data_IF_950703018000
#
_entry.id   IF_950703018000
#
_cell.length_a   1.000
_cell.length_b   1.000
_cell.length_c   1.000
_cell.angle_alpha   90.00
_cell.angle_beta   90.00
_cell.angle_gamma   90.00
#
_symmetry.space_group_name_H-M   'P 1'
#
loop_
_entity.id
_entity.type
_entity.pdbx_description
1 polymer ?
#
# COMPACT_ATOMS: atom_id res chain seq x y z
N UNK A 1 23.34 6.14 -3.67
CA UNK A 1 22.47 5.09 -3.99
C UNK A 1 21.22 5.13 -5.03
N UNK A 2 21.51 5.23 -5.89
CA UNK A 2 19.80 5.09 -6.19
C UNK A 2 19.54 3.76 -6.03
N UNK A 3 17.96 3.47 -5.27
CA UNK A 3 16.99 2.05 -5.04
C UNK A 3 16.44 2.44 -6.58
N UNK A 4 16.90 0.90 -7.17
CA UNK A 4 15.73 0.26 -7.93
C UNK A 4 14.39 0.61 -7.92
N UNK A 5 13.82 1.11 -9.17
CA UNK A 5 12.46 0.93 -9.37
C UNK A 5 12.01 -0.48 -8.88
N UNK A 6 10.85 -0.52 -7.59
CA UNK A 6 10.72 -2.18 -7.30
C UNK A 6 9.25 -2.28 -8.40
N UNK A 7 9.59 -3.41 -8.60
CA UNK A 7 8.46 -3.62 -9.71
C UNK A 7 7.07 -4.19 -9.37
N UNK A 8 5.81 -3.73 -9.79
CA UNK A 8 4.40 -3.66 -8.94
C UNK A 8 4.33 -5.05 -7.87
N UNK A 9 4.81 -5.65 -8.78
CA UNK A 9 4.72 -7.64 -8.29
C UNK A 9 5.05 -7.74 -6.75
N UNK A 10 6.59 -6.91 -7.04
CA UNK A 10 7.82 -6.75 -5.50
C UNK A 10 6.94 -6.54 -4.83
N UNK A 11 6.21 -5.37 -4.76
CA UNK A 11 5.33 -4.06 -4.21
C UNK A 11 4.65 -4.66 -3.32
N UNK A 12 3.37 -5.46 -4.04
CA UNK A 12 2.46 -5.88 -3.76
C UNK A 12 2.81 -7.40 -2.60
N UNK A 13 3.95 -7.90 -3.02
CA UNK A 13 4.54 -9.34 -2.24
C UNK A 13 4.97 -8.65 -1.21
N UNK A 14 6.10 -7.75 -1.12
CA UNK A 14 6.30 -6.59 0.13
C UNK A 14 5.25 -6.22 1.18
N UNK A 15 4.18 -5.72 0.81
CA UNK A 15 2.85 -5.50 1.46
C UNK A 15 2.16 -6.81 1.97
N UNK A 16 2.28 -7.93 1.20
CA UNK A 16 1.51 -9.11 2.26
C UNK A 16 2.72 -9.57 3.18
N UNK A 17 3.73 -9.49 2.77
CA UNK A 17 5.02 -10.09 3.91
C UNK A 17 5.26 -9.06 5.26
N UNK A 18 4.68 -7.58 4.96
CA UNK A 18 4.36 -7.16 6.13
C UNK A 18 3.84 -7.39 6.84
N UNK A 19 2.07 -7.68 6.64
CA UNK A 19 0.67 -8.27 6.83
C UNK A 19 0.94 -10.05 7.44
N UNK A 20 1.74 -10.85 6.65
CA UNK A 20 1.91 -11.83 7.31
C UNK A 20 3.26 -12.11 8.68
N UNK A 21 4.09 -11.16 8.61
CA UNK A 21 4.73 -11.08 9.25
C UNK A 21 4.20 -10.90 11.08
N UNK A 22 2.73 -9.91 10.91
CA UNK A 22 2.07 -9.57 11.78
C UNK A 22 0.87 -10.43 12.02
N UNK A 23 0.67 -11.44 11.17
CA UNK A 23 -0.61 -12.13 11.07
C UNK A 23 -0.04 -13.20 12.09
N UNK A 24 1.46 -14.57 11.69
CA UNK A 24 1.89 -15.39 12.84
C UNK A 24 0.65 -15.99 12.81
N UNK A 25 0.41 -16.90 14.08
CA UNK A 25 -0.26 -18.00 14.52
C UNK A 25 -1.83 -17.32 14.08
N UNK A 26 -2.14 -16.60 13.91
CA UNK A 26 -3.83 -15.96 13.34
C UNK A 26 -3.87 -16.46 11.98
N UNK A 27 -3.12 -16.65 11.55
CA UNK A 27 -3.16 -17.26 9.96
C UNK A 27 -4.41 -18.31 9.65
N UNK A 28 -5.04 -19.42 10.83
CA UNK A 28 -5.22 -20.23 10.33
C UNK A 28 -7.00 -19.95 10.62
N UNK A 29 -7.28 -18.77 11.46
CA UNK A 29 -8.33 -18.26 12.05
C UNK A 29 -8.64 -17.38 10.75
N UNK A 30 -7.69 -16.40 10.44
CA UNK A 30 -8.31 -15.52 8.99
C UNK A 30 -8.50 -16.30 7.76
N UNK A 31 -7.64 -17.71 7.19
CA UNK A 31 -7.96 -18.11 6.16
C UNK A 31 -9.64 -19.01 6.71
N UNK A 32 -9.86 -19.60 7.82
CA UNK A 32 -11.55 -20.18 7.75
C UNK A 32 -12.33 -18.93 7.38
N UNK A 33 -12.08 -17.68 8.06
CA UNK A 33 -13.22 -16.49 7.61
C UNK A 33 -13.37 -16.09 6.49
N UNK A 34 -12.42 -16.52 5.83
CA UNK A 34 -11.86 -15.99 4.21
C UNK A 34 -12.47 -17.49 3.56
N UNK A 35 -12.98 -18.65 4.48
CA UNK A 35 -13.58 -19.51 3.10
C UNK A 35 -12.84 -20.60 2.76
N UNK A 36 -11.86 -20.38 3.33
CA UNK A 36 -10.56 -21.82 3.08
C UNK A 36 -10.68 -23.37 3.82
N UNK A 37 -10.79 -24.41 3.05
CA UNK A 37 -11.29 -25.43 3.43
C UNK A 37 -10.24 -25.68 4.68
N UNK A 38 -10.27 -27.02 5.29
CA UNK A 38 -8.95 -27.67 6.41
C UNK A 38 -8.26 -28.23 5.46
N UNK A 39 -8.24 -28.60 4.40
CA UNK A 39 -7.48 -29.16 3.71
C UNK A 39 -6.51 -28.48 2.77
N UNK A 40 -7.00 -27.23 2.28
CA UNK A 40 -6.56 -26.17 2.45
C UNK A 40 -5.70 -26.01 3.43
N UNK A 41 -5.88 -25.46 3.95
CA UNK A 41 -5.03 -25.19 5.07
C UNK A 41 -4.27 -26.27 5.76
N UNK A 42 -4.04 -27.03 5.79
CA UNK A 42 -2.84 -28.16 5.78
C UNK A 42 -1.90 -28.29 4.66
N UNK A 43 -2.53 -27.94 3.52
CA UNK A 43 -1.39 -28.00 2.56
C UNK A 43 -0.97 -26.93 3.01
N UNK A 44 -0.59 -25.45 3.21
CA UNK A 44 -0.56 -24.57 3.04
C UNK A 44 1.04 -24.78 4.80
N UNK A 45 0.64 -25.43 5.37
CA UNK A 45 0.65 -25.53 6.61
C UNK A 45 2.10 -26.75 6.07
N UNK A 46 1.25 -28.06 5.60
CA UNK A 46 2.50 -29.07 5.31
C UNK A 46 3.87 -28.61 4.05
N UNK A 47 3.11 -27.75 3.43
CA UNK A 47 4.40 -26.87 2.01
C UNK A 47 5.16 -26.09 2.81
N UNK A 48 5.09 -25.35 4.15
CA UNK A 48 5.98 -24.05 5.17
C UNK A 48 5.90 -24.53 6.24
N UNK A 49 6.72 -25.81 6.58
CA UNK A 49 6.46 -26.22 8.04
C UNK A 49 7.23 -25.54 9.03
N UNK A 50 7.89 -24.67 8.81
CA UNK A 50 9.24 -23.96 9.71
C UNK A 50 8.70 -22.64 9.82
N UNK A 51 7.68 -22.10 9.43
CA UNK A 51 7.93 -20.74 9.57
C UNK A 51 6.33 -20.37 9.35
N UNK A 52 5.56 -19.49 10.72
CA UNK A 52 4.53 -18.90 10.69
C UNK A 52 4.49 -18.04 9.81
N UNK A 53 5.33 -17.21 9.24
CA UNK A 53 5.46 -15.82 8.35
C UNK A 53 4.94 -16.87 6.79
N UNK A 54 5.86 -17.52 6.50
CA UNK A 54 5.76 -18.29 4.98
C UNK A 54 4.07 -19.19 5.15
N UNK A 55 3.71 -19.71 6.04
CA UNK A 55 2.14 -20.23 5.90
C UNK A 55 1.39 -19.02 5.93
N UNK A 56 1.59 -17.73 6.65
CA UNK A 56 0.70 -16.43 6.35
C UNK A 56 1.02 -15.97 5.14
N UNK A 57 2.15 -15.80 4.80
CA UNK A 57 2.15 -15.00 2.79
C UNK A 57 1.36 -16.09 2.14
N UNK A 58 1.78 -17.58 2.21
CA UNK A 58 1.04 -18.24 1.06
C UNK A 58 -0.47 -18.40 1.30
N UNK A 59 -1.03 -18.56 2.12
CA UNK A 59 -2.17 -17.79 2.54
C UNK A 59 -2.77 -16.74 1.84
N UNK A 60 -2.13 -15.14 2.31
CA UNK A 60 -2.34 -13.73 1.33
C UNK A 60 -2.15 -14.06 -0.40
N UNK A 61 -1.30 -14.71 -0.16
CA UNK A 61 -1.16 -15.23 -1.93
C UNK A 61 -2.12 -16.25 -2.85
N UNK A 62 -2.69 -17.38 -1.81
CA UNK A 62 -3.57 -18.14 -2.64
C UNK A 62 -4.72 -17.18 -2.26
N UNK A 63 -5.61 -16.44 -1.43
CA UNK A 63 -6.40 -15.21 -1.30
C UNK A 63 -6.38 -14.66 -2.40
N UNK A 64 -5.30 -13.92 -2.51
CA UNK A 64 -5.43 -13.22 -4.00
C UNK A 64 -5.50 -13.59 -5.25
N UNK A 65 -4.67 -14.80 -5.48
CA UNK A 65 -4.81 -15.45 -6.56
C UNK A 65 -6.66 -16.22 -6.82
N UNK A 66 -6.85 -16.69 -5.73
CA UNK A 66 -8.54 -17.27 -5.88
C UNK A 66 -9.45 -15.76 -6.19
N UNK A 67 -9.25 -14.56 -5.34
CA UNK A 67 -10.50 -13.60 -5.36
C UNK A 67 -10.22 -12.34 -6.05
N UNK A 68 -9.22 -12.67 -6.93
CA UNK A 68 -8.38 -11.34 -7.70
C UNK A 68 -8.95 -9.77 -7.28
N UNK A 69 -8.99 -9.35 -8.37
CA UNK A 69 -9.99 -7.95 -7.68
C UNK A 69 -10.81 -7.87 -6.58
N UNK A 70 -11.40 -8.92 -6.17
CA UNK A 70 -12.17 -8.79 -4.74
C UNK A 70 -11.36 -8.82 -3.53
N UNK A 71 -10.09 -9.34 -3.66
CA UNK A 71 -9.09 -9.23 -2.73
C UNK A 71 -8.63 -7.90 -2.14
N UNK A 72 -9.51 -7.12 -1.51
CA UNK A 72 -9.51 -5.74 -1.42
C UNK A 72 -8.89 -5.50 0.01
N UNK A 73 -8.23 -4.40 0.71
CA UNK A 73 -8.00 -4.04 1.84
C UNK A 73 -9.21 -4.07 2.93
N UNK A 74 -10.56 -3.44 2.47
CA UNK A 74 -11.36 -3.62 2.57
C UNK A 74 -12.21 -4.87 3.27
N UNK A 75 -12.08 -5.83 2.75
CA UNK A 75 -12.36 -7.47 2.71
C UNK A 75 -11.36 -7.98 3.71
N UNK A 76 -9.77 -7.81 3.54
CA UNK A 76 -9.55 -7.89 4.67
C UNK A 76 -9.24 -7.56 6.06
N UNK A 77 -9.78 -6.02 6.04
CA UNK A 77 -9.61 -5.36 7.27
C UNK A 77 -10.72 -5.60 7.92
N UNK A 78 -12.27 -6.58 7.56
CA UNK A 78 -13.78 -6.74 7.81
C UNK A 78 -13.07 -8.08 8.39
N UNK A 79 -12.35 -9.20 7.91
CA UNK A 79 -12.41 -10.15 8.43
C UNK A 79 -11.17 -10.10 9.70
N UNK A 80 -10.32 -9.37 9.67
CA UNK A 80 -9.00 -9.09 10.48
C UNK A 80 -9.90 -8.25 12.03
N UNK A 81 -10.96 -7.53 11.57
CA UNK A 81 -11.65 -7.29 12.85
C UNK A 81 -12.79 -8.55 12.97
N UNK A 82 -12.96 -9.28 12.47
CA UNK A 82 -14.06 -10.51 13.49
C UNK A 82 -12.89 -11.14 14.22
N UNK A 83 -11.92 -11.53 13.78
CA UNK A 83 -10.80 -12.36 14.14
C UNK A 83 -10.05 -11.47 15.47
N UNK A 84 -10.69 -10.30 15.86
CA UNK A 84 -10.49 -9.26 17.04
C UNK A 84 -8.73 -9.25 16.61
N UNK A 85 -7.69 -8.89 15.57
CA UNK A 85 -6.35 -8.04 14.97
C UNK A 85 -6.28 -7.27 14.58
N UNK A 86 -7.04 -6.27 15.86
CA UNK A 86 -7.02 -4.47 15.47
C UNK A 86 -5.42 -4.29 15.30
N UNK A 87 -4.72 -4.73 15.59
CA UNK A 87 -3.18 -4.11 15.93
C UNK A 87 -2.85 -4.59 13.96
N UNK A 88 -3.33 -5.58 13.24
CA UNK A 88 -3.25 -5.20 11.93
C UNK A 88 -3.80 -4.37 11.22
N UNK A 89 -5.44 -4.54 11.57
CA UNK A 89 -6.22 -3.53 11.05
C UNK A 89 -5.69 -1.96 10.73
N UNK A 90 -5.05 -1.45 11.60
CA UNK A 90 -4.24 -0.09 12.07
C UNK A 90 -3.24 -0.26 11.35
N UNK A 91 -2.05 -1.61 11.55
CA UNK A 91 -1.50 -1.56 10.15
C UNK A 91 -1.83 -0.98 8.56
N UNK A 92 -2.58 -1.45 8.50
CA UNK A 92 -3.41 -1.47 6.94
C UNK A 92 -4.14 0.37 6.58
N UNK A 93 -4.23 0.74 7.79
CA UNK A 93 -4.17 2.16 7.72
C UNK A 93 -3.29 3.29 8.03
N UNK A 94 -2.08 2.81 7.87
CA UNK A 94 -0.78 3.26 8.04
C UNK A 94 -0.54 3.78 6.88
N UNK A 95 0.81 4.68 6.87
CA UNK A 95 1.17 5.18 5.61
C UNK A 95 1.81 4.21 4.88
N UNK A 96 2.04 3.27 5.42
CA UNK A 96 2.96 1.97 4.64
C UNK A 96 1.52 1.61 3.83
N UNK A 97 0.50 1.63 3.64
CA UNK A 97 -0.40 1.53 2.88
C UNK A 97 -1.18 2.70 2.72
N UNK A 98 -0.77 3.59 2.35
CA UNK A 98 -1.49 5.20 2.04
C UNK A 98 -2.20 5.83 2.90
N UNK A 99 -1.99 5.21 4.27
CA UNK A 99 -3.45 5.99 5.22
C UNK A 99 -4.58 5.23 4.71
N UNK A 100 -5.09 4.26 3.98
CA UNK A 100 -6.01 3.61 3.42
C UNK A 100 -6.77 4.43 2.45
N UNK A 101 -5.76 5.06 1.63
CA UNK A 101 -6.09 5.53 0.28
C UNK A 101 -6.31 4.56 -0.81
N UNK A 102 -5.55 3.24 -0.28
CA UNK A 102 -6.19 1.71 -0.48
C UNK A 102 -7.48 1.29 -0.05
N UNK A 103 -7.87 2.08 0.84
CA UNK A 103 -8.81 1.55 1.88
C UNK A 103 -10.44 1.85 1.04
N UNK A 104 -11.23 1.33 0.40
CA UNK A 104 -12.53 1.85 -0.17
C UNK A 104 -12.78 0.51 -1.34
N UNK A 105 -11.87 0.27 -1.86
CA UNK A 105 -11.50 -0.59 -2.81
C UNK A 105 -10.04 -1.57 -3.89
N UNK A 106 -9.69 -1.05 -3.34
CA UNK A 106 -7.92 -1.19 -4.02
C UNK A 106 -7.74 -2.50 -3.75
N UNK A 107 -7.37 -3.44 -5.14
CA UNK A 107 -7.37 -4.74 -5.14
C UNK A 107 -5.39 -4.86 -4.33
N UNK A 108 -5.65 -6.03 -3.68
CA UNK A 108 -3.90 -6.51 -3.66
C UNK A 108 -3.82 -7.54 -4.98
N UNK A 109 -4.49 -7.70 -5.87
CA UNK A 109 -4.07 -8.14 -7.61
C UNK A 109 -4.28 -6.60 -8.36
N UNK A 110 -4.13 -5.77 -7.88
CA UNK A 110 -4.23 -4.30 -8.89
C UNK A 110 -2.75 -3.81 -8.71
N UNK A 111 -2.13 -3.89 -9.61
CA UNK A 111 -0.86 -3.77 -9.64
C UNK A 111 -0.81 -1.94 -10.17
N UNK A 112 -1.59 -1.69 -10.69
CA UNK A 112 -1.03 -0.33 -11.23
C UNK A 112 -1.98 0.74 -9.96
N UNK A 113 -0.09 1.51 -9.78
CA UNK A 113 -0.32 2.83 -8.82
C UNK A 113 0.89 3.11 -9.04
N UNK A 114 1.60 3.75 -10.25
CA UNK A 114 2.38 4.99 -9.95
C UNK A 114 2.58 5.41 -8.63
N UNK A 115 3.40 5.24 -7.54
CA UNK A 115 3.56 6.41 -6.79
C UNK A 115 4.34 7.66 -7.50
N UNK A 116 3.51 8.30 -7.37
CA UNK A 116 4.57 9.66 -7.42
C UNK A 116 5.25 10.13 -6.32
N UNK A 117 6.51 9.48 -6.05
CA UNK A 117 7.27 10.00 -5.06
C UNK A 117 6.93 11.55 -4.85
N UNK A 118 6.83 12.31 -3.60
CA UNK A 118 6.19 13.48 -3.50
C UNK A 118 7.38 14.14 -3.58
N UNK A 119 8.68 13.97 -4.65
CA UNK A 119 10.36 14.20 -4.37
C UNK A 119 10.18 15.54 -5.13
N UNK A 120 9.33 16.22 -5.66
CA UNK A 120 9.02 17.60 -6.54
C UNK A 120 8.06 18.60 -6.14
N UNK A 121 8.30 18.54 -4.80
CA UNK A 121 7.21 19.62 -4.33
C UNK A 121 8.12 20.63 -3.46
N UNK A 122 9.12 20.69 -3.33
CA UNK A 122 10.11 21.95 -2.98
C UNK A 122 10.63 23.29 -3.74
N UNK A 123 9.51 23.80 -4.45
CA UNK A 123 9.59 25.00 -4.85
C UNK A 123 9.26 26.45 -3.84
N UNK A 124 10.05 26.60 -3.03
CA UNK A 124 10.46 27.44 -1.60
C UNK A 124 9.94 28.70 -2.42
N UNK A 125 8.71 28.94 -1.99
CA UNK A 125 8.32 30.63 -1.62
C UNK A 125 9.30 31.80 -0.70
N UNK A 126 10.29 32.43 -1.77
CA UNK A 126 10.78 33.27 -1.06
C UNK A 126 9.80 34.97 -1.21
N UNK A 127 9.00 35.55 -0.12
CA UNK A 127 8.61 36.84 -0.62
C UNK A 127 9.21 37.87 -0.11
N UNK A 128 9.35 38.84 -0.58
CA UNK A 128 10.06 40.24 -0.02
C UNK A 128 11.37 41.04 -0.75
N UNK A 129 11.21 42.01 -1.24
CA UNK A 129 12.82 42.90 -1.28
C UNK A 129 13.10 43.71 -2.51
N UNK A 130 12.49 44.81 -2.87
CA UNK A 130 12.72 45.99 -3.78
C UNK A 130 14.21 46.17 -4.17
N UNK A 131 14.02 46.85 -5.19
CA UNK A 131 14.31 48.28 -5.95
C UNK A 131 14.31 48.71 -6.77
N UNK A 132 13.82 49.58 -7.23
CA UNK A 132 13.59 51.27 -8.10
C UNK A 132 14.52 50.65 -8.69
N UNK A 133 13.75 50.89 -10.31
CA UNK A 133 14.11 52.57 -11.42
C UNK A 133 13.38 52.87 -12.02
N UNK A 134 13.43 54.38 -12.01
CA UNK A 134 12.42 55.14 -12.61
C UNK A 134 12.16 55.77 -14.28
N UNK A 135 10.93 55.99 -14.60
CA UNK A 135 10.33 56.62 -15.47
C UNK A 135 11.54 56.99 -17.33
N UNK A 136 10.71 56.83 -18.33
CA UNK A 136 10.51 58.47 -18.77
C UNK A 136 9.37 57.60 -20.31
N UNK A 137 8.07 58.02 -20.59
CA UNK A 137 7.11 58.04 -21.50
C UNK A 137 7.03 59.33 -21.78
N UNK A 138 7.72 59.90 -23.01
CA UNK A 138 7.59 60.99 -23.55
C UNK A 138 7.01 61.51 -24.63
N UNK A 139 5.31 61.72 -24.79
CA UNK A 139 5.02 62.28 -26.13
C UNK A 139 5.21 63.28 -26.95
N UNK A 140 5.17 62.77 -28.57
CA UNK A 140 4.86 64.23 -29.44
C UNK A 140 6.09 64.00 -30.83
N UNK A 141 5.17 63.83 -31.91
CA UNK A 141 4.98 64.79 -33.27
C UNK A 141 6.28 65.22 -33.79
N UNK A 142 6.11 64.70 -35.38
CA UNK A 142 6.48 65.36 -36.48
C UNK A 142 8.05 65.79 -36.70
N UNK A 143 7.94 65.37 -38.42
CA UNK A 143 9.22 65.47 -39.44
C UNK A 143 8.94 65.13 -40.72
#
# INVERSE_FOLDING_TARGET
LALRPQSPCERTDIRMAIVADHLGLSWTELARELNFSVDEINQIRVENPNSLISQSFMLLKKWVTRDGKNATTDALTSVLTKINRIDIVTLLEGPIFDYGNISGTRSFADENNVFHDPVDGWQNETPSGSLESPAQARRITGG
#
